data_IF_625571195970
#
_entry.id   IF_625571195970
#
_cell.length_a   1.000
_cell.length_b   1.000
_cell.length_c   1.000
_cell.angle_alpha   90.00
_cell.angle_beta   90.00
_cell.angle_gamma   90.00
#
_symmetry.space_group_name_H-M   'P 1'
#
loop_
_entity.id
_entity.type
_entity.pdbx_description
1 polymer ?
#
# COMPACT_ATOMS: atom_id res chain seq x y z
N UNK A 1 1.29 -19.19 -16.60
CA UNK A 1 0.55 -18.15 -17.41
C UNK A 1 -0.26 -17.79 -15.75
N UNK A 2 0.71 -16.17 -15.58
CA UNK A 2 -0.13 -16.06 -14.22
C UNK A 2 -1.07 -14.85 -14.52
N UNK A 3 -2.13 -15.19 -14.45
CA UNK A 3 -2.87 -14.24 -14.50
C UNK A 3 -3.70 -13.64 -13.18
N UNK A 4 -3.41 -12.16 -13.51
CA UNK A 4 -3.81 -11.14 -12.04
C UNK A 4 -5.28 -10.76 -12.05
N UNK A 5 -5.77 -11.03 -11.18
CA UNK A 5 -7.34 -10.71 -11.27
C UNK A 5 -7.68 -9.45 -10.07
N UNK A 6 -8.18 -8.31 -10.63
CA UNK A 6 -8.28 -7.04 -10.14
C UNK A 6 -9.91 -6.19 -9.95
N UNK A 7 -10.10 -6.87 -8.79
CA UNK A 7 -11.48 -5.97 -8.50
C UNK A 7 -11.28 -4.22 -8.06
N UNK A 8 -11.67 -3.49 -9.02
CA UNK A 8 -11.42 -2.54 -8.94
C UNK A 8 -12.59 -1.32 -8.32
N UNK A 9 -14.02 -1.95 -7.82
CA UNK A 9 -15.04 -1.52 -7.29
C UNK A 9 -14.44 -0.17 -5.57
N UNK A 10 -13.74 -0.72 -5.29
CA UNK A 10 -13.17 0.05 -4.42
C UNK A 10 -11.96 0.78 -4.47
N UNK A 11 -11.50 0.63 -5.77
CA UNK A 11 -10.23 1.25 -6.16
C UNK A 11 -8.85 0.52 -5.82
N UNK A 12 -7.69 0.84 -5.70
CA UNK A 12 -6.39 0.10 -5.37
C UNK A 12 -5.56 0.96 -5.15
N UNK A 13 -4.83 1.12 -4.01
CA UNK A 13 -3.79 1.68 -3.63
C UNK A 13 -2.24 1.28 -4.48
N UNK A 14 -1.73 2.60 -4.54
CA UNK A 14 -0.70 2.43 -5.28
C UNK A 14 0.57 1.49 -5.25
N UNK A 15 0.39 1.23 -3.78
CA UNK A 15 2.04 0.51 -3.15
C UNK A 15 1.24 -1.45 -3.00
N UNK A 16 0.09 -1.41 -2.74
CA UNK A 16 -0.44 -2.98 -2.90
C UNK A 16 -0.30 -3.26 -4.46
N UNK A 17 -0.95 -2.52 -5.19
CA UNK A 17 -0.87 -2.84 -6.89
C UNK A 17 0.28 -2.79 -7.23
N UNK A 18 1.57 -2.25 -7.27
CA UNK A 18 2.80 -2.10 -7.17
C UNK A 18 3.47 -3.24 -6.81
N UNK A 19 2.96 -4.07 -5.12
CA UNK A 19 3.55 -4.92 -4.51
C UNK A 19 3.01 -5.93 -5.44
N UNK A 20 2.06 -6.31 -5.84
CA UNK A 20 1.19 -7.62 -6.67
C UNK A 20 1.85 -7.66 -7.91
N UNK A 21 2.18 -6.64 -8.69
CA UNK A 21 2.89 -6.63 -9.89
C UNK A 21 3.93 -6.88 -9.74
N UNK A 22 4.68 -6.23 -8.59
CA UNK A 22 6.52 -7.18 -8.43
C UNK A 22 6.57 -8.35 -8.58
N UNK A 23 5.74 -9.16 -7.53
CA UNK A 23 5.56 -10.55 -7.19
C UNK A 23 5.40 -11.80 -8.53
N UNK A 24 4.59 -10.70 -9.21
CA UNK A 24 4.26 -11.85 -10.39
C UNK A 24 5.14 -11.68 -11.89
N UNK A 25 6.23 -10.64 -12.03
CA UNK A 25 7.36 -10.20 -12.62
C UNK A 25 8.45 -11.51 -12.54
N UNK A 26 8.57 -12.11 -13.45
CA UNK A 26 10.16 -13.21 -13.14
C UNK A 26 11.33 -12.48 -12.88
N UNK A 27 11.56 -11.11 -13.20
CA UNK A 27 12.79 -10.30 -12.81
C UNK A 27 12.51 -8.92 -12.00
N UNK A 28 12.10 -9.88 -10.90
CA UNK A 28 11.89 -8.56 -9.73
C UNK A 28 12.94 -7.32 -9.27
N UNK A 29 14.33 -7.68 -9.58
CA UNK A 29 15.41 -6.75 -9.14
C UNK A 29 15.30 -6.18 -9.93
N UNK A 30 15.16 -6.42 -11.47
CA UNK A 30 15.27 -5.09 -12.75
C UNK A 30 14.19 -4.38 -12.24
N UNK A 31 12.72 -4.52 -12.40
CA UNK A 31 11.54 -3.96 -11.90
C UNK A 31 12.49 -2.95 -11.06
N UNK A 32 12.13 -3.42 -10.11
CA UNK A 32 12.82 -2.33 -8.82
C UNK A 32 14.14 -1.44 -8.47
N UNK A 33 14.65 -1.98 -9.89
CA UNK A 33 15.74 -1.02 -10.30
C UNK A 33 15.46 0.37 -10.64
N UNK A 34 14.46 -0.76 -12.25
CA UNK A 34 14.27 0.43 -12.82
C UNK A 34 13.09 1.80 -11.98
N UNK A 35 12.10 1.66 -11.32
CA UNK A 35 11.25 2.17 -10.32
C UNK A 35 12.15 3.32 -9.66
N UNK A 36 13.60 2.88 -8.59
CA UNK A 36 14.29 3.52 -8.20
C UNK A 36 15.21 4.74 -9.13
N UNK A 37 15.41 4.27 -10.50
CA UNK A 37 15.93 4.78 -11.49
C UNK A 37 15.09 5.63 -12.48
N UNK A 38 13.38 5.88 -11.92
CA UNK A 38 12.66 6.80 -13.35
C UNK A 38 12.61 8.33 -13.32
N UNK A 39 13.97 8.76 -12.47
CA UNK A 39 14.11 10.48 -12.19
C UNK A 39 13.39 10.90 -10.83
N UNK A 40 12.55 10.31 -10.73
CA UNK A 40 11.80 11.07 -9.41
C UNK A 40 12.47 11.40 -8.34
N UNK A 41 12.95 12.33 -8.09
CA UNK A 41 14.14 13.43 -7.12
C UNK A 41 13.41 12.95 -5.75
N UNK A 42 14.43 11.73 -4.80
CA UNK A 42 13.95 11.75 -3.60
C UNK A 42 13.06 10.79 -3.27
N UNK A 43 12.89 9.64 -4.25
CA UNK A 43 12.02 8.87 -4.26
C UNK A 43 12.35 7.61 -3.83
N UNK A 44 11.92 6.72 -3.13
CA UNK A 44 13.10 5.25 -3.25
C UNK A 44 11.98 4.18 -3.26
N UNK A 45 11.75 3.38 -3.38
CA UNK A 45 11.16 2.01 -3.54
C UNK A 45 11.47 0.65 -2.87
N UNK A 46 10.75 0.29 -1.94
CA UNK A 46 11.43 -0.73 -1.21
C UNK A 46 10.39 -1.80 -1.41
N UNK A 47 10.68 -3.00 -2.08
CA UNK A 47 9.80 -4.34 -1.46
C UNK A 47 10.23 -5.05 -0.40
N UNK A 48 9.38 -4.72 0.68
CA UNK A 48 9.58 -5.30 2.64
C UNK A 48 8.37 -6.71 1.91
N UNK A 49 8.95 -7.99 2.81
CA UNK A 49 8.15 -8.79 2.81
C UNK A 49 7.18 -8.49 4.55
N UNK A 50 6.21 -8.79 4.04
CA UNK A 50 4.90 -8.32 4.93
C UNK A 50 3.61 -9.92 5.31
N UNK A 51 3.98 -9.72 6.63
CA UNK A 51 2.74 -10.76 6.71
C UNK A 51 1.48 -10.22 7.71
N UNK A 52 0.46 -10.94 7.10
CA UNK A 52 -0.93 -10.29 8.48
C UNK A 52 -1.68 -11.14 8.37
N UNK A 53 -2.23 -11.53 9.70
CA UNK A 53 -3.55 -12.82 9.86
C UNK A 53 -2.98 -13.79 8.91
N UNK A 54 -1.67 -14.44 9.16
CA UNK A 54 -1.18 -15.57 8.97
C UNK A 54 -0.81 -15.33 7.19
N UNK A 55 -1.37 -14.69 6.59
CA UNK A 55 -1.09 -14.44 5.18
C UNK A 55 -0.11 -14.07 4.88
N UNK A 56 1.10 -14.34 3.90
CA UNK A 56 2.40 -13.93 3.34
C UNK A 56 2.46 -13.16 2.23
N UNK A 57 2.89 -11.93 1.87
CA UNK A 57 3.19 -11.25 0.67
C UNK A 57 4.26 -10.15 0.43
N UNK A 58 4.28 -9.36 -0.05
CA UNK A 58 5.14 -8.21 -0.53
C UNK A 58 4.00 -7.20 -0.02
N UNK A 59 4.68 -6.06 1.02
CA UNK A 59 4.60 -4.69 0.95
C UNK A 59 5.83 -3.80 0.10
N UNK A 60 5.16 -2.69 -0.69
CA UNK A 60 5.87 -1.58 -1.52
C UNK A 60 5.85 -0.66 -0.65
N UNK A 61 7.27 -0.55 0.14
CA UNK A 61 7.09 0.59 0.74
C UNK A 61 7.78 2.11 0.16
N UNK A 62 7.13 3.06 -0.12
CA UNK A 62 7.42 4.19 -1.03
C UNK A 62 7.85 5.40 -0.25
N UNK A 63 9.03 5.57 -0.16
CA UNK A 63 9.24 6.54 0.49
C UNK A 63 9.95 8.37 0.01
N UNK A 64 9.55 9.26 0.12
CA UNK A 64 9.31 11.00 -0.16
C UNK A 64 9.98 11.76 0.33
N UNK A 65 10.97 12.24 0.03
CA UNK A 65 11.98 13.01 0.65
C UNK A 65 12.69 12.34 2.10
N UNK A 66 12.43 11.13 2.57
CA UNK A 66 12.97 10.43 3.64
C UNK A 66 11.62 9.72 4.89
N UNK A 67 10.48 10.87 3.85
CA UNK A 67 9.04 10.11 5.03
C UNK A 67 8.46 9.70 3.93
N UNK A 68 7.93 8.45 4.60
CA UNK A 68 7.09 7.69 4.36
C UNK A 68 5.14 8.68 3.63
N UNK A 69 4.57 8.50 2.79
CA UNK A 69 3.12 8.81 3.05
C UNK A 69 2.43 8.43 4.11
N UNK A 70 1.61 8.70 4.90
CA UNK A 70 0.88 8.15 5.71
C UNK A 70 -0.58 8.20 5.45
N UNK A 71 -1.61 7.15 5.15
CA UNK A 71 -3.12 7.05 5.05
C UNK A 71 -3.79 8.72 5.98
N UNK A 72 -4.65 9.51 5.55
CA UNK A 72 -5.35 10.37 6.09
C UNK A 72 -6.54 9.59 5.80
N UNK A 73 -6.71 8.43 7.05
CA UNK A 73 -8.45 8.09 7.36
C UNK A 73 -8.98 9.10 7.81
N UNK A 74 -9.93 9.59 7.07
CA UNK A 74 -10.53 10.90 7.73
C UNK A 74 -11.72 9.90 8.59
N UNK A 75 -11.11 9.99 9.76
CA UNK A 75 -12.00 9.93 10.92
C UNK A 75 -13.14 10.70 11.43
N UNK A 76 -14.14 10.44 10.99
CA UNK A 76 -15.38 10.91 10.99
C UNK A 76 -15.83 10.49 13.29
N UNK A 77 -15.21 11.38 13.70
CA UNK A 77 -15.90 10.98 14.87
C UNK A 77 -17.08 11.15 15.46
N UNK A 78 -18.17 10.17 14.94
CA UNK A 78 -19.39 10.58 15.45
C UNK A 78 -19.45 10.09 16.83
N UNK A 79 -19.45 11.39 17.34
CA UNK A 79 -19.88 11.65 18.52
C UNK A 79 -21.19 11.19 18.77
N UNK A 80 -21.89 10.07 19.41
CA UNK A 80 -23.13 10.10 19.75
C UNK A 80 -23.31 9.91 21.09
N UNK A 81 -23.29 11.41 21.60
CA UNK A 81 -24.44 11.49 22.99
C UNK A 81 -25.64 10.67 23.46
N UNK A 82 -25.75 9.93 23.60
CA UNK A 82 -26.41 9.13 24.12
C UNK A 82 -26.93 9.67 25.44
N UNK A 83 -27.88 10.74 26.09
CA UNK A 83 -28.64 11.09 27.30
C UNK A 83 -29.14 9.70 27.53
N UNK A 84 -29.21 8.94 28.32
CA UNK A 84 -29.94 8.37 29.25
C UNK A 84 -29.88 9.15 30.62
N UNK A 85 -31.34 9.99 30.32
CA UNK A 85 -32.02 10.67 31.68
C UNK A 85 -32.70 9.33 32.47
N UNK A 86 -32.22 8.78 33.77
CA UNK A 86 -33.04 7.88 34.47
C UNK A 86 -33.58 8.89 35.52
N UNK A 87 -35.16 8.49 35.47
CA UNK A 87 -35.89 9.00 36.10
C UNK A 87 -36.47 7.36 37.46
#
# INVERSE_FOLDING_TARGET
MNTLYLQCNMGAAGDMLTAALYELLPNREEFLHTLNHMGLPGVEFHAVPAQSCGICGTHMDVVVHGEREESVDHHHDHHHDHHHDHH
#
